data_IF_298341673209
#
_entry.id   IF_298341673209
#
_cell.length_a   1.000
_cell.length_b   1.000
_cell.length_c   1.000
_cell.angle_alpha   90.00
_cell.angle_beta   90.00
_cell.angle_gamma   90.00
#
_symmetry.space_group_name_H-M   'P 1'
#
loop_
_entity.id
_entity.type
_entity.pdbx_description
1 polymer ?
#
# COMPACT_ATOMS: atom_id res chain seq x y z
N UNK A 1 10.19 10.21 -1.51
CA UNK A 1 8.85 10.79 -1.25
C UNK A 1 8.64 10.05 -0.23
N UNK A 2 8.72 10.47 1.50
CA UNK A 2 8.02 9.51 2.64
C UNK A 2 6.51 10.04 2.02
N UNK A 3 5.34 9.18 2.36
CA UNK A 3 4.08 8.92 1.87
C UNK A 3 3.46 8.65 3.57
N UNK A 4 4.63 8.29 4.76
CA UNK A 4 3.72 8.71 6.28
C UNK A 4 3.77 6.68 6.21
N UNK A 5 2.91 6.56 7.75
CA UNK A 5 2.87 5.59 8.09
C UNK A 5 1.76 5.15 8.09
N UNK A 6 1.85 3.28 7.10
CA UNK A 6 0.36 3.21 6.51
C UNK A 6 -0.08 1.36 6.86
N UNK A 7 0.63 1.04 8.03
CA UNK A 7 0.58 -0.24 7.99
C UNK A 7 -1.03 -0.49 8.85
N UNK A 8 -1.92 -0.54 8.45
CA UNK A 8 -3.56 -0.94 9.06
C UNK A 8 -3.30 -2.32 9.72
N UNK A 9 -4.28 -2.45 10.58
CA UNK A 9 -4.66 -3.78 11.21
C UNK A 9 -5.66 -4.62 10.48
N UNK A 10 -6.74 -3.24 9.77
CA UNK A 10 -7.88 -3.94 9.30
C UNK A 10 -8.01 -2.92 7.93
N UNK A 11 -8.70 -4.44 6.38
CA UNK A 11 -8.68 -3.40 5.70
C UNK A 11 -9.29 -1.78 5.37
N UNK A 12 -10.05 -1.54 6.09
CA UNK A 12 -11.09 -0.16 5.87
C UNK A 12 -9.99 0.69 7.13
N UNK A 13 -8.84 0.46 7.53
CA UNK A 13 -8.30 1.31 8.31
C UNK A 13 -7.28 2.25 7.68
N UNK A 14 -7.26 2.39 6.80
CA UNK A 14 -6.38 2.92 5.26
C UNK A 14 -6.10 4.44 5.91
N UNK A 15 -5.29 4.99 6.24
CA UNK A 15 -5.17 6.36 6.49
C UNK A 15 -4.70 7.10 4.78
N UNK A 16 -4.12 6.25 3.84
CA UNK A 16 -3.55 6.75 2.48
C UNK A 16 -3.29 5.47 1.57
N UNK A 17 -4.34 5.27 0.98
CA UNK A 17 -4.75 4.23 -0.15
C UNK A 17 -3.66 4.89 -1.78
N UNK A 18 -2.97 3.35 -1.98
CA UNK A 18 -1.96 3.65 -3.73
C UNK A 18 -2.82 3.11 -4.23
N UNK A 19 -2.98 3.96 -5.30
CA UNK A 19 -4.10 3.58 -6.80
C UNK A 19 -3.44 3.16 -7.95
N UNK A 20 -3.65 2.36 -8.75
CA UNK A 20 -2.96 2.21 -9.80
C UNK A 20 -3.48 3.55 -10.71
N UNK A 21 -4.78 3.97 -10.34
CA UNK A 21 -5.45 4.87 -11.35
C UNK A 21 -5.45 5.71 -11.17
N UNK A 22 -5.49 7.43 -11.40
CA UNK A 22 -5.40 8.59 -10.87
C UNK A 22 -7.05 8.92 -10.47
N UNK A 23 -7.29 8.63 -9.08
CA UNK A 23 -8.80 8.33 -8.85
C UNK A 23 -9.33 9.78 -9.31
N UNK A 24 -8.41 11.03 -9.34
CA UNK A 24 -9.26 12.36 -9.80
C UNK A 24 -9.79 12.33 -10.76
N UNK A 25 -9.32 11.73 -12.29
CA UNK A 25 -9.66 11.53 -13.76
C UNK A 25 -10.15 10.45 -14.26
N UNK A 26 -10.17 9.34 -12.62
CA UNK A 26 -10.50 7.80 -13.32
C UNK A 26 -11.90 7.66 -12.79
N UNK A 27 -12.95 7.15 -14.15
CA UNK A 27 -14.40 7.07 -14.21
C UNK A 27 -14.26 5.48 -14.29
N UNK A 28 -15.02 4.57 -13.71
CA UNK A 28 -14.90 3.12 -13.56
C UNK A 28 -14.20 2.39 -12.78
N UNK A 29 -14.08 1.42 -13.49
CA UNK A 29 -13.31 0.48 -12.32
C UNK A 29 -11.67 0.90 -11.94
N UNK A 30 -11.54 1.49 -10.87
CA UNK A 30 -10.02 1.52 -9.75
C UNK A 30 -9.47 0.85 -9.22
N UNK A 31 -8.14 0.49 -9.10
CA UNK A 31 -7.86 -0.50 -7.94
C UNK A 31 -6.86 0.39 -7.14
N UNK A 32 -6.62 -0.59 -5.81
CA UNK A 32 -5.95 -0.21 -4.99
C UNK A 32 -5.11 -1.56 -4.40
N UNK A 33 -4.15 -0.63 -3.88
CA UNK A 33 -3.04 -1.86 -3.17
C UNK A 33 -3.15 -1.83 -1.90
N UNK A 34 -3.91 -2.66 -0.97
CA UNK A 34 -3.29 -2.50 0.34
C UNK A 34 -2.39 -2.95 1.44
N UNK A 35 -1.81 -2.51 2.57
CA UNK A 35 -0.88 -2.75 3.11
C UNK A 35 -1.32 -2.94 4.89
N UNK A 36 -1.27 -4.12 4.74
CA UNK A 36 -2.26 -4.76 6.24
C UNK A 36 -1.51 -5.37 7.20
N UNK A 37 -1.09 -5.14 8.14
CA UNK A 37 -0.63 -6.08 9.14
C UNK A 37 -1.53 -7.72 9.66
N UNK A 38 -0.88 -8.59 9.34
CA UNK A 38 -1.80 -9.51 9.64
C UNK A 38 -1.77 -10.71 10.95
N UNK A 39 0.20 -10.64 11.19
CA UNK A 39 0.25 -11.16 12.62
C UNK A 39 1.60 -10.05 12.94
N UNK A 40 2.22 -10.22 14.10
CA UNK A 40 3.40 -9.65 14.55
C UNK A 40 4.56 -10.35 13.83
N UNK A 41 5.08 -8.96 13.03
CA UNK A 41 6.21 -9.13 12.09
C UNK A 41 5.68 -9.80 10.71
N UNK A 42 5.13 -10.01 10.30
CA UNK A 42 4.58 -9.87 8.60
C UNK A 42 3.31 -8.96 8.67
N UNK A 43 3.34 -7.95 7.48
CA UNK A 43 2.42 -7.24 6.88
C UNK A 43 2.48 -8.30 5.61
N UNK A 44 0.90 -8.35 4.53
CA UNK A 44 0.77 -8.38 3.66
C UNK A 44 0.31 -7.12 2.85
N UNK A 45 0.58 -7.19 1.30
CA UNK A 45 -0.52 -6.66 0.31
C UNK A 45 -0.71 -7.32 -0.72
N UNK A 46 -2.18 -6.53 -0.36
CA UNK A 46 -3.46 -6.92 -1.35
C UNK A 46 -3.87 -6.49 -2.13
N UNK A 47 -4.54 -7.03 -3.45
CA UNK A 47 -4.98 -5.70 -4.17
C UNK A 47 -6.46 -6.10 -4.14
N UNK A 48 -7.22 -4.93 -4.06
CA UNK A 48 -8.54 -4.46 -4.08
C UNK A 48 -9.08 -3.74 -5.32
N UNK A 49 -10.41 -4.01 -5.83
CA UNK A 49 -10.85 -3.08 -7.08
C UNK A 49 -12.54 -2.56 -6.11
N UNK A 50 -12.59 -1.60 -6.97
CA UNK A 50 -14.17 -1.20 -6.64
C UNK A 50 -14.50 -0.13 -8.21
N UNK A 51 -15.63 -0.01 -8.22
CA UNK A 51 -16.31 0.87 -9.14
C UNK A 51 -16.33 2.39 -8.82
N UNK A 52 -15.30 3.35 -9.05
CA UNK A 52 -15.61 4.66 -9.02
C UNK A 52 -16.64 5.32 -9.86
N UNK A 53 -17.98 6.01 -8.86
CA UNK A 53 -18.68 6.68 -9.87
C UNK A 53 -18.85 7.78 -10.51
N UNK A 54 -17.94 8.47 -9.19
CA UNK A 54 -18.05 9.91 -10.32
C UNK A 54 -16.11 10.06 -10.04
N UNK A 55 -15.70 11.00 -10.89
CA UNK A 55 -14.14 11.65 -10.63
C UNK A 55 -13.81 12.31 -9.26
N UNK A 56 -12.73 11.44 -8.80
CA UNK A 56 -12.53 12.14 -7.26
C UNK A 56 -13.42 11.88 -6.35
N UNK A 57 -14.33 10.42 -6.27
CA UNK A 57 -14.95 10.01 -5.29
C UNK A 57 -14.38 8.40 -5.25
N UNK A 58 -13.95 8.02 -3.90
CA UNK A 58 -14.09 6.73 -4.07
C UNK A 58 -14.78 5.56 -4.04
N UNK A 59 -14.75 4.69 -4.22
CA UNK A 59 -15.82 3.06 -4.56
C UNK A 59 -16.06 3.10 -2.64
N UNK A 60 -17.37 2.94 -2.97
CA UNK A 60 -18.58 2.75 -1.05
C UNK A 60 -18.00 1.33 -0.80
N UNK A 61 -17.56 0.31 -1.77
CA UNK A 61 -17.68 -1.14 -2.00
C UNK A 61 -16.30 -1.53 -2.32
N UNK A 62 -15.58 -2.22 -1.82
CA UNK A 62 -14.55 -2.94 -2.39
C UNK A 62 -14.53 -4.42 -2.38
N UNK A 63 -13.83 -4.91 -3.14
CA UNK A 63 -13.66 -6.38 -3.79
C UNK A 63 -12.22 -6.66 -3.50
N UNK A 64 -12.16 -8.17 -2.87
CA UNK A 64 -10.51 -8.83 -3.26
C UNK A 64 -10.32 -8.96 -4.79
N UNK A 65 -9.23 -8.77 -5.24
CA UNK A 65 -9.11 -8.55 -6.89
C UNK A 65 -7.63 -9.98 -7.08
N UNK A 66 -8.20 -11.04 -6.51
CA UNK A 66 -6.86 -12.13 -6.68
C UNK A 66 -6.38 -11.73 -7.68
N UNK A 67 -6.36 -12.16 -9.23
CA UNK A 67 -5.88 -12.00 -10.55
C UNK A 67 -5.09 -10.60 -10.54
N UNK A 68 -5.47 -9.38 -9.77
CA UNK A 68 -4.92 -8.56 -10.18
C UNK A 68 -3.42 -8.46 -9.03
N UNK A 69 -3.57 -9.71 -7.84
CA UNK A 69 -2.17 -9.61 -7.29
C UNK A 69 -1.22 -9.73 -8.35
N UNK A 70 -1.25 -10.59 -9.66
CA UNK A 70 -0.56 -10.93 -10.40
C UNK A 70 0.03 -9.49 -10.93
N UNK A 71 -0.42 -8.40 -11.40
CA UNK A 71 0.38 -6.88 -11.70
C UNK A 71 0.81 -6.56 -10.45
N UNK A 72 1.39 -7.01 -9.06
CA UNK A 72 1.76 -6.59 -8.04
C UNK A 72 3.01 -7.07 -7.95
N UNK A 73 4.28 -6.86 -7.95
CA UNK A 73 5.59 -7.23 -7.90
C UNK A 73 5.56 -7.15 -6.50
N UNK A 74 6.16 -7.88 -6.02
CA UNK A 74 7.14 -8.04 -4.46
C UNK A 74 8.32 -8.20 -5.02
N UNK A 75 9.48 -7.72 -4.09
CA UNK A 75 10.92 -7.86 -4.21
C UNK A 75 11.24 -7.83 -2.34
N UNK A 76 11.85 -8.55 -2.12
CA UNK A 76 12.31 -8.83 -0.74
C UNK A 76 14.10 -8.84 -1.11
N UNK A 77 14.67 -7.90 -0.91
CA UNK A 77 15.83 -7.29 -1.31
C UNK A 77 16.58 -8.04 0.71
N UNK A 78 15.96 -8.58 1.50
CA UNK A 78 16.12 -9.17 2.44
C UNK A 78 16.35 -8.55 3.95
N UNK A 79 16.47 -9.17 4.78
CA UNK A 79 16.50 -8.40 5.92
C UNK A 79 17.95 -6.81 5.57
N UNK A 80 17.10 -5.86 6.44
CA UNK A 80 17.42 -4.67 7.09
C UNK A 80 18.53 -4.44 8.40
N UNK A 81 19.69 -5.01 8.38
CA UNK A 81 20.51 -4.33 9.64
C UNK A 81 19.92 -3.13 10.57
N UNK A 82 19.37 -3.44 11.23
CA UNK A 82 18.72 -2.40 12.11
C UNK A 82 19.73 -1.58 13.16
N UNK A 83 21.16 -2.14 13.14
CA UNK A 83 21.89 -1.90 14.18
C UNK A 83 22.05 -0.90 15.06
N UNK A 84 22.07 -0.92 16.07
CA UNK A 84 23.07 -0.26 17.31
C UNK A 84 23.79 -1.07 17.02
N UNK A 85 24.13 -2.30 16.93
CA UNK A 85 24.84 -3.08 17.58
C UNK A 85 25.71 -4.29 16.16
N UNK A 86 25.17 -4.38 15.34
CA UNK A 86 25.69 -5.47 14.54
C UNK A 86 25.15 -6.97 14.25
N UNK A 87 23.50 -6.81 15.39
CA UNK A 87 22.80 -8.19 15.05
C UNK A 87 21.11 -7.52 14.58
N UNK A 88 20.68 -8.16 13.58
CA UNK A 88 19.23 -8.21 13.26
C UNK A 88 18.04 -8.37 14.40
N UNK A 89 17.38 -7.26 14.41
CA UNK A 89 16.58 -7.50 15.68
C UNK A 89 15.48 -8.92 15.04
N UNK A 90 15.36 -9.77 16.49
CA UNK A 90 14.66 -11.11 16.43
C UNK A 90 13.32 -10.86 16.30
N UNK A 91 12.54 -11.25 15.18
CA UNK A 91 10.91 -10.95 14.90
C UNK A 91 10.43 -12.63 15.18
N UNK A 92 9.48 -13.05 16.05
CA UNK A 92 9.31 -14.39 16.07
C UNK A 92 8.16 -15.06 15.47
N UNK A 93 7.87 -14.55 14.00
CA UNK A 93 7.10 -15.48 13.42
C UNK A 93 7.67 -14.99 11.46
N UNK A 94 8.69 -14.25 11.48
CA UNK A 94 9.09 -14.33 10.24
C UNK A 94 9.93 -15.27 9.48
N UNK A 95 10.28 -16.60 10.49
CA UNK A 95 10.95 -17.90 10.13
C UNK A 95 10.01 -18.74 9.98
N UNK A 96 8.41 -18.55 10.44
CA UNK A 96 7.45 -19.80 10.26
C UNK A 96 6.55 -20.02 9.01
N UNK A 97 6.43 -19.10 8.10
CA UNK A 97 5.51 -19.29 7.12
C UNK A 97 6.45 -19.03 5.98
N UNK A 98 5.98 -20.12 4.99
CA UNK A 98 5.88 -20.23 3.74
C UNK A 98 6.24 -19.39 2.57
N UNK A 99 7.29 -18.60 2.71
CA UNK A 99 7.27 -17.32 1.90
C UNK A 99 6.91 -17.60 0.24
N UNK A 100 6.09 -18.26 0.07
CA UNK A 100 5.39 -18.37 -0.89
C UNK A 100 5.43 -17.35 -2.26
N UNK A 101 5.65 -16.61 -3.14
CA UNK A 101 5.26 -15.49 -3.78
C UNK A 101 3.96 -15.09 -3.65
N UNK A 102 2.79 -15.92 -3.65
CA UNK A 102 1.60 -15.74 -3.15
C UNK A 102 0.88 -16.65 -2.49
N UNK A 103 0.27 -16.47 -1.23
CA UNK A 103 0.18 -17.11 -0.19
C UNK A 103 -1.43 -16.37 0.56
N UNK A 104 -2.02 -17.32 1.45
CA UNK A 104 -3.35 -17.41 1.69
C UNK A 104 -3.06 -16.85 3.48
N UNK A 105 -3.94 -15.44 3.62
CA UNK A 105 -3.79 -15.14 4.89
C UNK A 105 -5.01 -14.33 5.21
N UNK A 106 -5.36 -14.56 6.82
CA UNK A 106 -6.48 -14.28 7.26
C UNK A 106 -6.47 -13.16 7.64
N UNK A 107 -7.60 -11.77 6.90
CA UNK A 107 -7.59 -10.59 7.26
C UNK A 107 -8.87 -10.54 7.26
N UNK A 108 -9.09 -9.85 8.47
CA UNK A 108 -10.51 -9.07 8.71
C UNK A 108 -11.49 -10.69 8.99
N UNK A 109 -11.20 -11.47 9.72
CA UNK A 109 -11.75 -12.97 9.53
C UNK A 109 -12.19 -13.67 7.66
N UNK A 110 -11.39 -13.11 7.08
CA UNK A 110 -11.47 -13.32 5.16
C UNK A 110 -10.43 -13.93 5.21
N UNK A 111 -9.90 -15.34 4.33
CA UNK A 111 -9.19 -15.84 3.74
C UNK A 111 -9.13 -14.64 2.29
N UNK A 112 -8.06 -14.04 2.55
CA UNK A 112 -7.05 -13.35 1.20
C UNK A 112 -6.19 -13.83 0.71
N UNK A 113 -6.01 -13.85 -1.00
CA UNK A 113 -4.72 -13.88 -1.62
C UNK A 113 -3.70 -12.51 -0.79
N UNK A 114 -2.53 -12.88 -0.92
CA UNK A 114 -2.04 -12.13 -0.53
C UNK A 114 -0.11 -12.15 -1.07
N UNK A 115 0.44 -11.34 -0.63
CA UNK A 115 1.96 -11.23 -1.17
C UNK A 115 2.30 -10.92 0.27
N UNK A 116 3.71 -11.78 1.06
CA UNK A 116 4.06 -11.17 2.46
C UNK A 116 4.73 -10.05 2.07
N UNK A 117 5.12 -8.88 3.26
CA UNK A 117 6.08 -8.19 3.52
C UNK A 117 6.58 -8.52 4.65
N UNK A 118 7.53 -8.76 5.20
CA UNK A 118 8.17 -9.18 6.45
C UNK A 118 8.77 -8.33 6.52
N UNK A 119 8.52 -7.61 8.30
CA UNK A 119 9.26 -7.12 9.12
C UNK A 119 10.84 -7.02 8.94
N UNK A 120 11.40 -5.95 9.64
CA UNK A 120 12.94 -5.60 8.72
C UNK A 120 13.33 -6.14 7.91
N UNK A 121 12.33 -6.83 6.76
CA UNK A 121 13.25 -6.50 5.57
C UNK A 121 12.82 -5.39 4.82
N UNK A 122 13.94 -4.93 3.63
CA UNK A 122 13.95 -4.06 2.64
C UNK A 122 12.93 -4.72 1.90
N UNK A 123 11.82 -4.25 1.71
CA UNK A 123 10.78 -4.71 0.61
C UNK A 123 10.34 -4.16 -0.26
N UNK A 124 10.34 -4.28 -1.70
CA UNK A 124 9.72 -3.19 -2.54
C UNK A 124 8.82 -3.22 -3.02
N UNK A 125 7.63 -2.80 -3.78
CA UNK A 125 6.30 -3.28 -4.08
C UNK A 125 5.94 -2.36 -5.13
N UNK A 126 5.73 -3.07 -6.21
CA UNK A 126 5.92 -2.15 -7.57
C UNK A 126 4.73 -2.83 -8.37
N UNK A 127 4.68 -2.26 -9.70
CA UNK A 127 3.69 -2.99 -10.71
C UNK A 127 4.34 -3.63 -11.55
N UNK A 128 3.62 -4.82 -11.62
CA UNK A 128 4.53 -6.13 -12.78
C UNK A 128 4.87 -6.05 -13.89
N UNK A 129 4.13 -4.40 -14.53
CA UNK A 129 4.04 -4.21 -16.03
C UNK A 129 5.44 -3.06 -15.84
N UNK A 130 6.07 -3.54 -16.37
CA UNK A 130 7.55 -2.11 -16.26
C UNK A 130 7.14 -0.50 -17.36
N UNK A 131 7.14 0.06 -17.03
CA UNK A 131 6.51 1.78 -17.25
C UNK A 131 5.49 2.12 -16.56
N UNK A 132 4.45 0.94 -15.77
CA UNK A 132 3.43 1.49 -14.93
C UNK A 132 3.73 2.92 -13.97
N UNK A 133 2.57 3.22 -13.28
CA UNK A 133 2.99 4.14 -12.27
C UNK A 133 1.57 3.91 -11.62
N UNK A 134 1.84 3.96 -10.19
CA UNK A 134 1.29 4.36 -9.21
C UNK A 134 1.01 5.61 -8.80
N UNK A 135 -0.37 5.82 -8.17
CA UNK A 135 -0.74 7.18 -7.73
C UNK A 135 -1.27 7.36 -6.31
N UNK A 136 -0.49 8.03 -5.32
CA UNK A 136 -0.85 8.41 -4.18
C UNK A 136 -2.11 9.46 -4.09
N UNK A 137 -2.79 9.11 -3.44
CA UNK A 137 -3.52 10.77 -2.96
C UNK A 137 -4.02 10.58 -1.60
N UNK A 138 -3.86 12.06 -1.16
CA UNK A 138 -3.91 12.65 0.03
C UNK A 138 -5.57 12.54 0.65
N UNK A 139 -5.83 11.44 1.62
CA UNK A 139 -7.36 10.85 2.16
C UNK A 139 -7.22 11.70 3.42
N UNK A 140 -8.89 12.78 3.47
CA UNK A 140 -8.62 13.61 4.88
C UNK A 140 -8.09 12.73 5.89
N UNK A 141 -7.95 13.65 6.99
CA UNK A 141 -7.51 12.72 8.34
C UNK A 141 -8.67 11.93 8.83
N UNK A 142 -8.55 11.02 9.36
CA UNK A 142 -9.75 9.93 10.06
C UNK A 142 -10.08 10.34 10.93
N UNK A 143 -11.28 10.52 11.42
CA UNK A 143 -12.01 10.86 12.93
C UNK A 143 -12.65 9.57 13.99
N UNK A 144 -12.55 8.24 12.77
CA UNK A 144 -13.04 7.14 13.69
C UNK A 144 -13.05 5.83 13.21
N UNK A 145 -13.33 5.03 14.02
CA UNK A 145 -12.98 3.57 12.84
C UNK A 145 -14.21 3.40 11.62
N UNK A 146 -14.96 4.34 11.05
CA UNK A 146 -15.65 4.34 9.91
C UNK A 146 -14.66 3.96 8.58
N UNK A 147 -16.04 4.16 7.54
CA UNK A 147 -14.91 4.12 6.34
C UNK A 147 -14.01 4.12 5.68
N UNK A 148 -13.59 4.01 4.58
CA UNK A 148 -12.38 4.73 4.24
C UNK A 148 -12.52 6.70 4.09
N UNK A 149 -11.57 7.23 4.51
CA UNK A 149 -11.90 8.55 4.77
C UNK A 149 -11.52 9.34 2.86
N UNK A 150 -12.53 10.21 2.40
CA UNK A 150 -12.58 10.22 1.15
C UNK A 150 -11.55 11.04 0.52
N UNK A 151 -10.72 10.94 -0.04
CA UNK A 151 -10.01 11.63 -0.72
C UNK A 151 -9.97 13.40 -1.05
N UNK A 152 -8.69 13.68 -0.11
CA UNK A 152 -8.65 15.10 -0.35
C UNK A 152 -9.12 15.89 -1.88
N UNK A 153 -9.94 17.23 -2.47
CA UNK A 153 -9.92 17.56 -3.74
C UNK A 153 -8.46 18.00 -4.05
N UNK A 154 -7.75 18.02 -5.12
CA UNK A 154 -7.20 17.61 -5.94
C UNK A 154 -5.93 19.77 -5.50
N UNK A 155 -6.89 20.48 -5.11
CA UNK A 155 -6.40 22.00 -4.58
C UNK A 155 -6.08 21.81 -2.83
N UNK A 156 -6.53 21.03 -2.55
CA UNK A 156 -6.18 20.90 -1.10
C UNK A 156 -5.42 19.37 -0.45
N UNK A 157 -5.20 18.35 -1.45
CA UNK A 157 -4.74 17.44 -1.13
C UNK A 157 -3.35 17.35 -1.68
N UNK A 158 -2.47 16.46 -1.75
CA UNK A 158 -1.27 15.76 -2.38
C UNK A 158 -1.64 14.96 -3.04
N UNK A 159 -0.78 14.86 -4.57
CA UNK A 159 -0.39 13.60 -5.12
C UNK A 159 0.73 13.61 -5.69
N UNK A 160 0.42 12.40 -5.62
CA UNK A 160 2.34 11.55 -5.76
C UNK A 160 2.31 10.70 -6.80
N UNK A 161 2.62 10.84 -7.70
CA UNK A 161 3.05 9.94 -8.55
C UNK A 161 4.40 9.23 -8.72
N UNK A 162 4.57 7.82 -8.74
CA UNK A 162 6.09 6.87 -8.61
C UNK A 162 5.99 5.42 -9.03
N UNK A 163 6.50 5.18 -8.98
CA UNK A 163 6.70 3.56 -9.80
C UNK A 163 7.06 2.50 -8.92
N UNK A 164 7.46 2.73 -7.75
CA UNK A 164 7.22 1.28 -6.82
C UNK A 164 7.31 2.60 -5.30
N UNK A 165 6.70 1.58 -4.05
CA UNK A 165 6.83 1.40 -2.69
C UNK A 165 7.68 0.76 -2.06
N UNK A 166 8.82 1.60 -1.29
CA UNK A 166 9.56 0.85 -0.60
C UNK A 166 9.21 0.63 1.18
N UNK A 167 9.29 -0.38 1.20
CA UNK A 167 9.43 -0.49 3.18
C UNK A 167 10.70 -0.61 3.43
N UNK A 168 10.79 -0.04 4.04
CA UNK A 168 12.39 -0.48 4.90
C UNK A 168 12.55 0.37 6.31
N UNK A 169 12.08 -0.40 7.48
CA UNK A 169 11.86 0.09 9.06
C UNK A 169 11.26 -0.98 9.86
N UNK A 170 11.97 -1.14 10.98
CA UNK A 170 11.18 -2.20 12.13
C UNK A 170 10.21 -3.01 11.86
N UNK A 171 9.39 -1.49 12.10
CA UNK A 171 7.55 -2.05 11.90
C UNK A 171 7.29 -1.31 10.25
N UNK A 172 7.29 -1.84 9.44
CA UNK A 172 7.19 -1.98 8.16
C UNK A 172 5.88 -0.65 7.83
N UNK A 173 5.46 -0.34 8.65
CA UNK A 173 4.66 1.42 8.76
C UNK A 173 5.14 2.13 7.70
N UNK A 174 6.54 1.95 7.70
CA UNK A 174 6.50 3.75 6.64
C UNK A 174 7.02 3.45 5.54
N UNK A 175 6.38 4.25 4.73
CA UNK A 175 6.04 3.96 2.85
C UNK A 175 7.08 5.33 2.28
N UNK A 176 7.75 4.79 1.13
CA UNK A 176 8.65 5.80 0.61
C UNK A 176 7.94 5.60 -1.09
N UNK A 177 7.38 6.49 -1.27
CA UNK A 177 7.71 6.80 -2.93
C UNK A 177 9.29 6.53 -3.14
N UNK A 178 9.31 5.67 -4.98
CA UNK A 178 10.26 5.92 -5.19
C UNK A 178 10.18 6.07 -6.68
N UNK A 179 11.06 6.42 -7.36
CA UNK A 179 11.00 6.92 -9.17
C UNK A 179 9.85 8.13 -9.20
N UNK A 180 9.78 9.32 -8.31
CA UNK A 180 8.62 10.25 -8.12
C UNK A 180 8.62 10.60 -9.76
N UNK A 181 8.03 11.02 -9.96
CA UNK A 181 7.15 11.65 -11.24
C UNK A 181 6.97 13.16 -10.87
N UNK A 182 7.80 14.42 -10.79
CA UNK A 182 7.10 15.20 -10.46
C UNK A 182 6.22 15.97 -11.22
N UNK A 183 5.01 16.43 -11.29
CA UNK A 183 4.82 17.75 -11.61
C UNK A 183 4.91 18.57 -10.99
N UNK A 184 5.05 19.77 -12.05
CA UNK A 184 4.96 21.16 -11.52
C UNK A 184 3.39 21.55 -10.55
N UNK A 185 3.50 22.02 -9.27
CA UNK A 185 2.55 22.20 -8.82
C UNK A 185 1.64 23.17 -10.29
N UNK A 186 0.50 23.30 -10.12
CA UNK A 186 -0.19 24.58 -10.82
C UNK A 186 0.18 26.02 -10.08
N UNK A 187 0.56 26.95 -10.46
CA UNK A 187 0.59 28.06 -9.54
C UNK A 187 -0.60 28.39 -8.44
N UNK A 188 -0.42 28.85 -7.36
CA UNK A 188 -1.81 28.97 -6.81
C UNK A 188 -2.05 30.99 -7.11
N UNK A 189 -2.75 30.36 -7.75
CA UNK A 189 -3.71 31.90 -8.12
C UNK A 189 -4.39 32.43 -6.99
#
# INVERSE_FOLDING_TARGET
>A
MMLGSGASLHRDQTAADIFWENIWTANGVVHRVLHVCVTWGISVVLVQTGVCPEEGKLPDVWHDHALSLQAVRVDDDGPENLDVHGAPAALPNANQINHGPNAFYVVDGRVALAKPVPWHHRVTVRPAREGETWHYHQCAPRKDHGPPPPVLPVNKGSHVEFTALRFSTQVQSYRTAVGVVRHDRPARD
#
